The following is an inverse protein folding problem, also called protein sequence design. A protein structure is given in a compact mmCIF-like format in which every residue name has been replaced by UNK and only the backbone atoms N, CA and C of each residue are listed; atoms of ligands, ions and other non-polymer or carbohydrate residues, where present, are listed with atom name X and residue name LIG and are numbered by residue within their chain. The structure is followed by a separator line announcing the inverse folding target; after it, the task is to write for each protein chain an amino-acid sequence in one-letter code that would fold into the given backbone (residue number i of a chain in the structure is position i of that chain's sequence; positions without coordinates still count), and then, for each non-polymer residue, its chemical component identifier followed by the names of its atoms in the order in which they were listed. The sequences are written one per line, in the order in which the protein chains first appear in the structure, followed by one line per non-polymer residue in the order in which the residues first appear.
data_IF_378544224664
#
_entry.id   IF_378544224664
#
_cell.length_a   1.000
_cell.length_b   1.000
_cell.length_c   1.000
_cell.angle_alpha   90.00
_cell.angle_beta   90.00
_cell.angle_gamma   90.00
#
_symmetry.space_group_name_H-M   'P 1'
#
loop_
_entity.id
_entity.type
_entity.pdbx_description
1 polymer ?
#
# COMPACT_ATOMS: atom_id res chain seq x y z
N UNK A 1 5.06 17.06 11.98
CA UNK A 1 4.03 16.38 12.36
C UNK A 1 3.98 15.13 11.65
N UNK A 2 4.39 13.99 11.45
CA UNK A 2 4.04 12.82 10.52
C UNK A 2 2.30 12.00 10.76
N UNK A 3 2.61 12.89 9.73
CA UNK A 3 0.64 12.57 9.29
C UNK A 3 1.14 10.56 9.36
N UNK A 4 -0.12 10.33 10.26
CA UNK A 4 0.34 8.80 10.79
C UNK A 4 -0.71 8.19 10.02
N UNK A 5 -0.02 7.94 8.62
CA UNK A 5 -1.02 7.32 7.88
C UNK A 5 -1.10 5.88 8.60
N UNK A 6 -2.74 5.10 8.24
CA UNK A 6 -2.64 3.65 8.66
C UNK A 6 -1.74 2.40 8.10
N UNK A 7 -0.88 1.84 8.64
CA UNK A 7 -0.39 0.86 7.81
C UNK A 7 -1.76 -0.35 7.80
N UNK A 8 -1.60 -1.25 6.17
CA UNK A 8 -2.15 -1.84 5.75
C UNK A 8 -1.43 -3.34 5.89
N UNK A 9 -2.47 -4.20 6.64
CA UNK A 9 -1.67 -5.35 7.28
C UNK A 9 -2.90 -6.72 6.64
N UNK A 10 -4.06 -6.46 6.73
CA UNK A 10 -4.89 -7.43 6.44
C UNK A 10 -5.77 -7.06 4.44
N UNK A 11 -5.76 -8.16 4.03
CA UNK A 11 -6.45 -8.59 2.91
C UNK A 11 -7.86 -7.45 2.71
N UNK A 12 -8.49 -7.26 3.36
CA UNK A 12 -9.07 -6.13 3.57
C UNK A 12 -9.12 -5.01 3.38
N UNK A 13 -7.94 -4.86 3.67
CA UNK A 13 -7.50 -3.01 3.60
C UNK A 13 -6.97 -2.43 2.56
N UNK A 14 -6.30 -3.76 1.64
CA UNK A 14 -5.97 -3.48 0.29
C UNK A 14 -7.02 -3.90 -0.04
N UNK A 15 -7.92 -4.75 0.22
CA UNK A 15 -9.19 -4.65 -1.13
C UNK A 15 -10.36 -3.25 -1.30
N UNK A 16 -9.72 -2.86 -0.10
CA UNK A 16 -10.77 -1.88 0.19
C UNK A 16 -9.81 -0.61 -0.75
N UNK A 17 -8.59 -0.29 -0.33
CA UNK A 17 -7.97 0.91 -1.67
C UNK A 17 -7.89 0.15 -3.05
N UNK A 18 -8.00 -0.47 -2.91
CA UNK A 18 -8.20 -1.12 -4.83
C UNK A 18 -9.92 -0.68 -5.16
N UNK A 19 -11.06 -1.04 -4.50
CA UNK A 19 -12.04 -0.43 -4.70
C UNK A 19 -12.44 0.72 -4.41
N UNK A 20 -11.79 1.72 -4.04
CA UNK A 20 -12.18 2.77 -3.65
C UNK A 20 -11.15 3.80 -4.45
N UNK A 21 -10.03 3.35 -5.06
CA UNK A 21 -8.70 3.77 -5.79
C UNK A 21 -7.73 4.73 -4.27
N UNK A 22 -8.39 3.92 -3.29
CA UNK A 22 -6.99 4.97 -2.14
C UNK A 22 -5.82 4.72 -2.07
N UNK A 23 -4.92 6.56 -2.43
CA UNK A 23 -3.75 5.55 -2.72
C UNK A 23 -2.62 5.41 -1.46
N UNK A 24 -2.05 4.40 -1.77
CA UNK A 24 -0.97 3.86 -0.87
C UNK A 24 0.78 4.40 -1.30
N UNK A 25 1.06 4.48 0.20
CA UNK A 25 2.53 4.69 -0.23
C UNK A 25 3.55 3.01 0.54
N UNK A 26 4.28 3.18 -0.48
CA UNK A 26 5.31 1.54 -0.01
C UNK A 26 6.68 2.30 0.22
N UNK A 27 7.03 1.43 1.02
CA UNK A 27 8.17 1.94 1.92
C UNK A 27 9.03 0.59 2.37
N UNK A 28 10.59 0.91 2.17
CA UNK A 28 11.23 -0.38 2.37
C UNK A 28 12.33 0.14 3.66
N UNK A 29 11.75 -0.08 5.30
CA UNK A 29 12.80 1.04 6.31
C UNK A 29 11.72 1.83 6.17
N UNK A 30 13.11 3.12 6.31
CA UNK A 30 12.54 4.47 6.30
C UNK A 30 12.03 5.24 5.02
N UNK A 31 13.17 4.56 4.09
CA UNK A 31 12.92 4.84 2.52
C UNK A 31 11.87 4.89 2.04
N UNK A 32 10.93 5.32 1.83
CA UNK A 32 10.18 5.72 1.14
C UNK A 32 10.00 5.24 -0.60
N UNK A 33 9.76 3.93 -1.40
CA UNK A 33 10.19 3.68 -2.55
C UNK A 33 9.01 4.20 -3.82
N UNK A 34 7.96 3.88 -3.67
CA UNK A 34 6.41 4.55 -4.39
C UNK A 34 5.17 4.85 -3.87
N UNK A 35 4.48 5.62 -4.66
CA UNK A 35 3.10 6.26 -4.39
C UNK A 35 1.98 5.88 -5.42
N UNK A 36 1.04 5.26 -4.96
CA UNK A 36 -0.17 4.94 -6.16
C UNK A 36 -1.26 4.48 -5.77
N UNK A 37 -2.11 3.88 -6.86
CA UNK A 37 -3.46 3.20 -6.30
C UNK A 37 -2.86 1.82 -7.14
N UNK A 38 -3.44 0.93 -6.28
CA UNK A 38 -3.63 -0.41 -5.84
C UNK A 38 -4.26 -1.11 -6.94
N UNK A 39 -3.39 -2.60 -7.77
CA UNK A 39 -4.45 -2.72 -8.69
C UNK A 39 -4.73 -4.35 -8.80
N UNK A 40 -4.05 -4.82 -7.74
CA UNK A 40 -4.25 -6.56 -7.21
C UNK A 40 -4.01 -6.73 -5.76
N UNK A 41 -4.07 -7.73 -5.18
CA UNK A 41 -3.11 -8.21 -3.86
C UNK A 41 -3.88 -9.66 -4.05
N UNK A 42 -2.85 -10.24 -3.44
CA UNK A 42 -2.70 -11.38 -2.59
C UNK A 42 -2.35 -11.73 -1.69
N UNK A 43 -1.99 -12.88 -0.76
CA UNK A 43 -1.10 -13.32 0.79
C UNK A 43 0.14 -12.65 0.54
N UNK A 44 1.09 -13.28 -0.29
CA UNK A 44 2.52 -12.62 -0.92
C UNK A 44 2.41 -11.01 -0.89
N UNK A 45 2.16 -11.05 -2.17
CA UNK A 45 2.26 -9.60 -3.29
C UNK A 45 1.05 -8.83 -3.24
N UNK A 46 1.48 -7.15 -3.40
CA UNK A 46 0.44 -6.75 -3.97
C UNK A 46 1.36 -5.99 -5.34
N UNK A 47 0.07 -5.27 -6.22
CA UNK A 47 0.33 -4.93 -7.18
C UNK A 47 -0.13 -3.26 -7.19
N UNK A 48 0.81 -2.44 -7.82
CA UNK A 48 0.83 -1.00 -8.01
C UNK A 48 0.97 -1.08 -9.14
N UNK A 49 0.43 -0.65 -10.18
CA UNK A 49 0.47 0.14 -11.53
C UNK A 49 1.68 -0.73 -12.33
N UNK A 50 1.65 -2.21 -11.93
CA UNK A 50 2.51 -3.44 -12.94
C UNK A 50 3.47 -4.10 -12.25
N UNK A 51 4.12 -2.65 -11.37
CA UNK A 51 4.61 -3.44 -10.06
C UNK A 51 4.49 -4.09 -8.78
N UNK A 52 4.69 -5.42 -9.10
CA UNK A 52 4.69 -6.46 -7.63
C UNK A 52 5.87 -6.13 -6.17
N UNK A 53 5.17 -5.96 -5.23
CA UNK A 53 5.86 -5.50 -4.06
C UNK A 53 5.35 -6.96 -2.92
N UNK A 54 6.47 -7.38 -2.38
CA UNK A 54 6.41 -8.71 -1.57
C UNK A 54 5.81 -8.18 -0.47
N UNK A 55 4.93 -8.23 0.34
CA UNK A 55 3.99 -7.79 1.64
C UNK A 55 4.80 -8.17 2.88
N UNK A 56 5.50 -8.75 2.66
CA UNK A 56 6.62 -9.22 4.09
C UNK A 56 7.69 -8.18 3.93
N UNK A 57 8.27 -7.31 2.77
CA UNK A 57 9.67 -6.55 2.98
C UNK A 57 9.23 -5.25 2.74
N UNK A 58 8.19 -5.09 2.50
CA UNK A 58 7.39 -3.60 2.18
C UNK A 58 6.34 -3.26 3.13
N UNK A 59 6.14 -2.09 3.62
CA UNK A 59 5.36 -1.43 4.27
C UNK A 59 4.65 -0.49 3.56
N UNK A 60 3.00 -0.64 3.96
CA UNK A 60 1.85 0.17 3.18
C UNK A 60 1.06 0.94 3.88
N UNK A 61 1.37 1.65 3.58
CA UNK A 61 0.60 3.02 4.50
C UNK A 61 -0.23 3.85 3.43
N UNK A 62 -1.92 3.65 3.98
CA UNK A 62 -2.88 4.55 3.73
C UNK A 62 -2.56 5.76 3.50
N UNK A 63 -3.16 6.38 2.33
CA UNK A 63 -3.09 8.00 2.28
C UNK A 63 -4.12 8.37 2.07
N UNK A 64 -5.35 8.15 2.93
CA UNK A 64 -6.54 9.02 2.95
C UNK A 64 -6.47 10.10 3.18
N UNK A 65 -6.83 10.97 2.16
CA UNK A 65 -7.00 12.46 2.12
C UNK A 65 -6.31 12.82 1.20
N UNK A 66 -5.08 12.52 0.34
CA UNK A 66 -5.06 12.81 -0.81
C UNK A 66 -6.16 12.93 -2.28
#
# INVERSE_FOLDING_TARGET
MLHQGRILTHQRDFQYHIQYAVPVEIYRGDLHIDIGVLTAVDEGFVELQGTLYNRSLFTFVSRAGY
#
